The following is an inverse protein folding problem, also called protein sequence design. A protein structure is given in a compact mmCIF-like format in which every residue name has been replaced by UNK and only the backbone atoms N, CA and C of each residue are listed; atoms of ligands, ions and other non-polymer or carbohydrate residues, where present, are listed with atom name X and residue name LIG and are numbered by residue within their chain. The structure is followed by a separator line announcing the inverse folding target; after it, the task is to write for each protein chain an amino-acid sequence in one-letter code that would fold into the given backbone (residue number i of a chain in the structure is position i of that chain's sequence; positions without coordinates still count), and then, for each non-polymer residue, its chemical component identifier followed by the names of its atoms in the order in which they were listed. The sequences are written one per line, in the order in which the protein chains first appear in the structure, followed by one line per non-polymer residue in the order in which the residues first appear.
data_IF_589546051519
#
_entry.id   IF_589546051519
#
_cell.length_a   1.000
_cell.length_b   1.000
_cell.length_c   1.000
_cell.angle_alpha   90.00
_cell.angle_beta   90.00
_cell.angle_gamma   90.00
#
_symmetry.space_group_name_H-M   'P 1'
#
loop_
_entity.id
_entity.type
_entity.pdbx_description
1 polymer ?
#
# COMPACT_ATOMS: atom_id res chain seq x y z
N UNK A 1 37.43 -0.11 6.86
CA UNK A 1 37.04 -0.63 6.07
C UNK A 1 36.22 -0.99 4.44
N UNK A 2 36.91 -1.54 3.49
CA UNK A 2 36.30 -1.19 2.04
C UNK A 2 35.07 -1.14 1.38
N UNK A 3 35.08 -0.10 1.10
CA UNK A 3 33.45 0.06 0.28
C UNK A 3 33.29 -0.88 -0.62
N UNK A 4 31.95 -1.87 0.33
CA UNK A 4 31.36 -2.85 -0.70
C UNK A 4 30.64 -2.40 -1.98
N UNK A 5 30.87 -2.52 -3.43
CA UNK A 5 30.10 -1.82 -4.09
C UNK A 5 28.79 -3.15 -4.87
N UNK A 6 27.44 -3.38 -4.53
CA UNK A 6 26.36 -4.41 -4.69
C UNK A 6 26.19 -4.33 -6.49
N UNK A 7 26.06 -5.48 -7.05
CA UNK A 7 26.28 -5.62 -8.23
C UNK A 7 24.69 -5.16 -8.62
N UNK A 8 24.42 -3.97 -9.57
CA UNK A 8 23.08 -4.05 -9.68
C UNK A 8 21.77 -5.14 -10.33
N UNK A 9 20.94 -5.09 -9.70
CA UNK A 9 19.83 -5.67 -10.42
C UNK A 9 19.54 -6.08 -11.87
N UNK A 10 18.94 -7.14 -12.84
CA UNK A 10 18.33 -7.14 -13.74
C UNK A 10 17.52 -6.00 -13.84
N UNK A 11 17.70 -5.46 -15.26
CA UNK A 11 16.60 -4.11 -15.34
C UNK A 11 17.18 -3.01 -14.52
N UNK A 12 17.69 -2.75 -13.71
CA UNK A 12 18.18 -1.83 -12.67
C UNK A 12 17.85 -0.14 -13.44
N UNK A 13 18.27 -0.01 -14.66
CA UNK A 13 18.28 0.88 -15.77
C UNK A 13 16.31 1.27 -15.93
N UNK A 14 15.90 0.20 -15.71
CA UNK A 14 14.64 0.38 -16.06
C UNK A 14 13.49 0.44 -14.60
N UNK A 15 14.18 0.46 -13.78
CA UNK A 15 13.32 0.66 -12.25
C UNK A 15 12.57 1.37 -12.32
N UNK A 16 11.59 2.01 -11.66
CA UNK A 16 10.72 3.10 -12.06
C UNK A 16 11.34 4.18 -10.84
N UNK A 17 12.27 3.60 -9.87
CA UNK A 17 12.54 4.62 -8.70
C UNK A 17 14.23 5.30 -9.68
N UNK A 18 14.72 4.33 -10.46
CA UNK A 18 15.73 5.06 -11.18
C UNK A 18 15.62 6.15 -12.40
N UNK A 19 14.37 5.36 -13.00
CA UNK A 19 13.76 6.34 -14.29
C UNK A 19 12.99 7.83 -13.53
N UNK A 20 12.54 7.29 -11.97
CA UNK A 20 11.95 8.61 -11.44
C UNK A 20 11.04 9.35 -12.00
N UNK A 21 10.25 8.55 -12.46
CA UNK A 21 8.39 8.57 -13.53
C UNK A 21 7.60 8.14 -12.82
N UNK A 22 7.60 8.14 -11.48
CA UNK A 22 6.23 7.87 -10.60
C UNK A 22 5.49 8.56 -10.47
N UNK A 23 4.13 8.67 -10.32
CA UNK A 23 3.46 9.34 -9.66
C UNK A 23 3.20 9.46 -8.21
N UNK A 24 4.31 9.33 -7.45
CA UNK A 24 4.25 9.53 -5.98
C UNK A 24 3.98 11.31 -5.73
N UNK A 25 5.27 12.18 -6.72
CA UNK A 25 4.77 13.77 -6.35
C UNK A 25 3.73 14.00 -6.99
N UNK A 26 2.83 14.85 -6.45
CA UNK A 26 1.99 15.70 -7.27
C UNK A 26 1.62 16.37 -8.71
N UNK A 27 3.05 15.95 -9.29
CA UNK A 27 3.37 16.01 -10.81
C UNK A 27 2.68 15.33 -11.86
N UNK A 28 1.20 16.20 -11.95
CA UNK A 28 0.20 15.88 -13.00
C UNK A 28 1.10 16.37 -14.37
N UNK A 29 1.85 15.66 -14.86
CA UNK A 29 2.50 16.06 -15.78
C UNK A 29 1.22 15.22 -17.60
N UNK A 30 0.92 16.86 -17.86
CA UNK A 30 0.52 16.78 -19.09
C UNK A 30 1.19 16.88 -20.21
N UNK A 31 1.42 15.72 -20.60
CA UNK A 31 2.60 15.53 -22.08
C UNK A 31 1.29 15.42 -23.20
N UNK A 32 1.43 16.83 -23.86
CA UNK A 32 1.38 16.79 -25.34
C UNK A 32 2.46 16.44 -26.31
N UNK A 33 3.62 15.58 -26.01
CA UNK A 33 4.58 15.28 -26.51
C UNK A 33 4.94 13.80 -27.09
N UNK A 34 5.30 13.19 -27.52
CA UNK A 34 5.43 11.78 -27.87
C UNK A 34 6.55 11.69 -27.46
N UNK A 35 7.11 10.45 -26.93
CA UNK A 35 7.64 9.99 -26.11
C UNK A 35 7.38 8.74 -24.79
N UNK A 36 6.78 7.69 -24.89
CA UNK A 36 6.67 7.16 -23.43
C UNK A 36 5.70 7.95 -22.62
N UNK A 37 4.46 8.93 -22.90
CA UNK A 37 3.21 9.64 -22.21
C UNK A 37 2.65 8.38 -21.13
N UNK A 38 2.86 8.96 -19.96
CA UNK A 38 2.33 8.14 -18.90
C UNK A 38 0.84 8.27 -18.68
N UNK A 39 0.09 7.61 -19.16
CA UNK A 39 -1.37 6.75 -18.74
C UNK A 39 -1.67 7.46 -17.17
N UNK A 40 -1.89 8.72 -17.41
CA UNK A 40 -2.54 9.44 -16.31
C UNK A 40 -4.20 9.04 -16.91
N UNK A 41 -5.03 8.51 -16.50
CA UNK A 41 -6.24 8.13 -16.75
C UNK A 41 -7.13 9.43 -17.35
N UNK A 42 -7.75 9.74 -18.51
CA UNK A 42 -8.29 10.95 -18.72
C UNK A 42 -9.54 10.71 -18.30
N UNK A 43 -10.24 12.24 -17.71
CA UNK A 43 -11.85 12.08 -17.52
C UNK A 43 -12.02 11.93 -18.93
N UNK A 44 -13.17 10.82 -18.42
CA UNK A 44 -14.33 11.10 -20.21
C UNK A 44 -15.73 12.31 -20.31
N UNK A 45 -15.44 12.20 -21.66
CA UNK A 45 -16.37 13.24 -21.62
C UNK A 45 -18.13 12.44 -21.66
N UNK A 46 -18.89 13.74 -21.04
CA UNK A 46 -20.55 13.07 -21.40
C UNK A 46 -20.74 12.84 -22.36
N UNK A 47 -21.58 11.36 -22.49
CA UNK A 47 -22.02 10.84 -23.95
C UNK A 47 -22.85 12.07 -24.44
N UNK A 48 -22.75 12.04 -25.71
CA UNK A 48 -23.77 12.74 -26.12
C UNK A 48 -25.15 12.65 -26.30
N UNK A 49 -26.01 11.84 -25.51
CA UNK A 49 -26.94 11.29 -25.24
C UNK A 49 -27.57 12.41 -23.98
N UNK A 50 -26.52 12.83 -23.29
CA UNK A 50 -26.76 13.50 -22.28
C UNK A 50 -27.06 15.36 -22.73
N UNK A 51 -28.05 15.91 -22.68
CA UNK A 51 -27.87 17.42 -22.74
C UNK A 51 -27.76 18.18 -21.79
N UNK A 52 -26.61 19.21 -22.16
CA UNK A 52 -25.72 19.80 -21.10
C UNK A 52 -26.87 20.68 -20.29
N UNK A 53 -26.41 20.67 -18.73
CA UNK A 53 -27.54 21.45 -18.16
C UNK A 53 -28.57 20.87 -17.75
N UNK A 54 -28.56 19.56 -17.73
CA UNK A 54 -29.46 18.73 -17.18
C UNK A 54 -29.17 18.22 -15.81
N UNK A 55 -30.09 18.13 -14.87
CA UNK A 55 -29.67 17.19 -13.64
C UNK A 55 -28.90 15.90 -13.99
N UNK A 56 -28.91 14.89 -14.86
CA UNK A 56 -28.71 13.82 -15.19
C UNK A 56 -27.16 14.36 -15.87
N UNK A 57 -26.92 15.05 -16.83
CA UNK A 57 -25.91 15.68 -17.09
C UNK A 57 -24.84 16.14 -16.17
N UNK A 58 -25.29 16.95 -14.86
CA UNK A 58 -24.46 17.54 -13.56
C UNK A 58 -23.91 16.13 -12.96
N UNK A 59 -25.25 15.09 -12.56
CA UNK A 59 -24.51 14.18 -12.19
C UNK A 59 -23.62 13.20 -12.72
N UNK A 60 -23.63 12.96 -14.01
CA UNK A 60 -22.63 12.26 -15.12
C UNK A 60 -21.26 12.97 -14.61
N UNK A 61 -21.45 14.03 -14.58
CA UNK A 61 -19.66 14.87 -14.28
C UNK A 61 -19.20 14.64 -12.88
N UNK A 62 -20.43 14.74 -12.00
CA UNK A 62 -19.72 14.18 -10.73
C UNK A 62 -19.60 12.84 -10.29
N UNK A 63 -20.19 12.13 -10.87
CA UNK A 63 -19.52 10.40 -11.00
C UNK A 63 -18.62 10.02 -11.40
N UNK A 64 -18.52 10.46 -12.60
CA UNK A 64 -16.91 10.76 -13.65
C UNK A 64 -15.59 11.48 -12.99
N UNK A 65 -15.84 12.63 -12.09
CA UNK A 65 -14.92 12.90 -10.84
C UNK A 65 -14.59 11.41 -10.01
N UNK A 66 -15.61 11.33 -9.41
CA UNK A 66 -15.54 10.24 -8.51
C UNK A 66 -14.65 8.89 -9.41
N UNK A 67 -14.83 8.24 -10.19
CA UNK A 67 -14.76 7.53 -11.43
C UNK A 67 -12.99 7.78 -11.67
N UNK A 68 -12.99 9.04 -11.83
CA UNK A 68 -11.14 9.34 -12.50
C UNK A 68 -10.71 9.55 -10.57
N UNK A 69 -11.03 10.15 -9.59
CA UNK A 69 -10.36 10.05 -8.80
C UNK A 69 -10.10 8.65 -8.23
N UNK A 70 -10.67 7.46 -8.73
CA UNK A 70 -10.47 6.50 -8.07
C UNK A 70 -9.13 5.47 -8.77
N UNK A 71 -9.60 5.66 -10.47
CA UNK A 71 -8.97 5.31 -11.03
C UNK A 71 -7.06 6.18 -10.97
N UNK A 72 -6.97 6.95 -10.81
CA UNK A 72 -5.88 7.65 -9.99
C UNK A 72 -5.58 6.98 -8.77
N UNK A 73 -6.31 6.50 -7.81
CA UNK A 73 -5.88 5.88 -6.55
C UNK A 73 -5.17 4.30 -6.71
N UNK A 74 -5.59 3.81 -7.60
CA UNK A 74 -5.51 2.62 -7.96
C UNK A 74 -4.11 2.72 -9.03
N UNK A 75 -3.69 3.59 -9.52
CA UNK A 75 -2.79 3.64 -10.39
C UNK A 75 -1.62 4.19 -9.56
N UNK A 76 -1.45 5.40 -8.44
CA UNK A 76 -0.95 5.27 -7.43
C UNK A 76 -0.67 3.72 -6.47
N UNK A 77 -1.61 2.99 -6.10
CA UNK A 77 -0.98 1.91 -5.21
C UNK A 77 -0.41 1.40 -5.92
N UNK A 78 -0.33 1.28 -7.38
CA UNK A 78 0.13 -0.21 -8.37
C UNK A 78 1.77 0.40 -8.32
N UNK A 79 2.16 1.50 -8.30
CA UNK A 79 3.07 2.41 -8.55
C UNK A 79 4.12 1.99 -7.20
N UNK A 80 3.28 2.58 -5.98
CA UNK A 80 4.26 2.25 -4.80
C UNK A 80 3.97 0.80 -4.52
N UNK A 81 3.68 -0.35 -5.12
CA UNK A 81 3.68 -1.24 -4.96
C UNK A 81 4.78 -2.23 -5.71
N UNK A 82 5.40 -0.98 -6.99
CA UNK A 82 6.26 -1.27 -7.83
C UNK A 82 7.58 -0.83 -6.50
N UNK A 83 7.76 0.52 -6.57
CA UNK A 83 8.40 0.78 -5.99
C UNK A 83 9.03 0.21 -4.37
N UNK A 84 8.39 -0.53 -3.73
CA UNK A 84 8.55 -0.77 -2.72
C UNK A 84 9.36 -2.75 -2.89
N UNK A 85 8.66 -2.86 -4.03
CA UNK A 85 9.10 -4.60 -4.64
C UNK A 85 10.63 -4.36 -5.15
N UNK A 86 10.76 -3.42 -5.99
CA UNK A 86 12.42 -2.68 -6.43
C UNK A 86 13.01 -2.31 -5.07
N UNK A 87 12.87 -1.64 -4.44
CA UNK A 87 13.46 -1.15 -3.18
C UNK A 87 14.22 -2.27 -2.28
N UNK A 88 13.36 -3.36 -2.14
CA UNK A 88 13.30 -4.53 -1.41
C UNK A 88 14.56 -5.33 -1.88
N UNK A 89 13.93 -5.63 -3.63
CA UNK A 89 15.09 -6.80 -4.17
C UNK A 89 16.78 -5.75 -3.68
N UNK A 90 16.68 -4.61 -4.19
CA UNK A 90 18.23 -3.44 -4.05
C UNK A 90 18.76 -3.89 -2.51
N UNK A 91 17.43 -3.88 -1.57
CA UNK A 91 18.38 -4.25 -0.28
C UNK A 91 18.95 -5.59 0.19
N UNK A 92 18.06 -7.01 -0.66
CA UNK A 92 18.83 -8.27 -0.43
C UNK A 92 19.92 -8.27 -1.64
N UNK A 93 19.96 -7.42 -2.56
CA UNK A 93 21.29 -7.52 -3.30
C UNK A 93 22.59 -6.85 -2.04
N UNK A 94 22.27 -5.23 -1.97
CA UNK A 94 22.62 -4.60 -0.87
C UNK A 94 23.27 -5.80 0.46
N UNK A 95 22.45 -6.68 1.19
CA UNK A 95 22.94 -7.60 2.28
C UNK A 95 23.61 -9.09 1.51
N UNK A 96 23.59 -9.14 0.24
CA UNK A 96 24.38 -9.91 -0.24
C UNK A 96 25.94 -9.78 -0.57
N UNK A 97 26.06 -8.52 -1.22
CA UNK A 97 27.27 -7.92 -1.52
C UNK A 97 28.08 -7.89 -0.11
N UNK A 98 27.55 -7.31 1.04
CA UNK A 98 28.21 -7.24 2.37
C UNK A 98 28.31 -9.00 3.00
N UNK A 99 27.32 -10.28 2.37
CA UNK A 99 27.96 -11.46 2.89
C UNK A 99 28.86 -11.88 2.58
N UNK A 100 29.18 -11.71 1.01
CA UNK A 100 30.21 -12.38 0.37
C UNK A 100 31.48 -11.15 0.70
N UNK A 101 31.31 -10.04 0.91
CA UNK A 101 32.48 -9.17 1.56
C UNK A 101 32.79 -9.91 3.28
N UNK A 102 32.09 -10.40 3.34
CA UNK A 102 31.92 -10.91 5.06
C UNK A 102 32.01 -9.54 5.86
N UNK A 103 31.15 -8.92 5.77
CA UNK A 103 30.62 -7.50 6.27
C UNK A 103 29.50 -7.11 7.10
N UNK A 104 29.24 -7.13 7.99
CA UNK A 104 28.17 -7.02 8.93
C UNK A 104 27.29 -5.80 8.53
N UNK A 105 26.06 -5.59 8.14
CA UNK A 105 25.00 -4.23 7.72
C UNK A 105 25.63 -3.36 8.76
N UNK A 106 26.09 -2.11 8.49
CA UNK A 106 26.21 -1.23 9.27
C UNK A 106 25.29 -0.52 10.17
N UNK A 107 25.29 -0.51 11.44
CA UNK A 107 24.58 -0.23 12.39
C UNK A 107 24.08 1.41 12.02
N UNK A 108 22.67 1.36 11.93
CA UNK A 108 21.72 2.61 11.91
C UNK A 108 20.97 3.00 13.13
N UNK A 109 21.08 3.99 13.29
CA UNK A 109 20.41 4.50 15.06
C UNK A 109 19.26 3.71 15.04
N UNK A 110 18.11 4.18 14.22
CA UNK A 110 16.97 3.21 13.88
C UNK A 110 17.32 1.58 14.68
N UNK A 111 18.23 1.04 14.05
CA UNK A 111 18.80 -0.49 13.74
C UNK A 111 18.94 -0.81 15.67
N UNK A 112 19.48 -0.01 16.13
CA UNK A 112 20.21 0.60 17.55
C UNK A 112 18.80 0.61 18.60
N UNK A 113 18.15 1.50 18.34
CA UNK A 113 16.84 1.63 18.88
C UNK A 113 15.84 0.47 18.93
N UNK A 114 15.99 -0.23 17.40
CA UNK A 114 14.96 -1.29 17.64
C UNK A 114 15.69 -2.61 18.61
N UNK A 115 17.07 -2.90 18.38
CA UNK A 115 17.96 -3.85 19.51
C UNK A 115 17.76 -3.61 20.90
N UNK A 116 17.60 -2.40 20.93
CA UNK A 116 17.94 -1.84 22.84
C UNK A 116 16.55 -2.40 22.88
N UNK A 117 15.11 -2.56 22.17
CA UNK A 117 13.88 -2.93 22.82
C UNK A 117 13.35 -1.20 23.62
N UNK A 118 13.90 -0.46 23.17
CA UNK A 118 13.28 1.09 23.67
C UNK A 118 11.79 0.90 23.62
N UNK A 119 11.34 0.73 22.32
CA UNK A 119 9.93 0.59 22.55
C UNK A 119 9.04 -0.54 23.24
N UNK A 120 9.75 -1.61 23.53
CA UNK A 120 8.86 -2.28 24.60
C UNK A 120 8.82 -2.54 25.54
N UNK A 121 8.86 -1.27 26.11
CA UNK A 121 9.16 -0.76 27.58
C UNK A 121 7.46 -0.66 27.90
N UNK A 122 6.20 -0.15 26.81
CA UNK A 122 5.24 0.28 27.33
C UNK A 122 4.12 -0.93 26.85
N UNK A 123 4.35 -2.09 27.91
CA UNK A 123 3.06 -2.71 28.37
C UNK A 123 3.41 -4.01 28.99
N UNK A 124 3.84 -3.38 30.40
CA UNK A 124 3.70 -4.75 31.89
C UNK A 124 3.35 -3.98 32.63
N UNK A 125 2.44 -3.26 33.05
CA UNK A 125 2.01 -2.77 34.72
C UNK A 125 0.55 -3.28 34.42
N UNK A 126 -0.02 -4.39 33.77
CA UNK A 126 -1.26 -5.03 34.44
C UNK A 126 -1.03 -6.53 34.71
N UNK A 127 -0.40 -7.12 35.34
CA UNK A 127 -1.06 -8.18 36.36
C UNK A 127 0.08 -8.80 37.30
N UNK A 128 -0.79 -8.07 38.48
CA UNK A 128 -0.70 -8.25 39.73
C UNK A 128 -1.67 -8.03 40.97
N UNK A 129 -2.93 -8.74 40.46
CA UNK A 129 -3.95 -9.46 41.71
C UNK A 129 -4.53 -10.87 41.61
N UNK A 130 -4.16 -11.48 42.18
CA UNK A 130 -5.21 -13.14 42.13
C UNK A 130 -5.34 -12.77 43.55
N UNK A 131 -6.58 -12.59 44.00
CA UNK A 131 -7.57 -12.97 45.06
C UNK A 131 -7.24 -12.32 46.48
N UNK A 132 -8.17 -11.60 47.32
CA UNK A 132 -8.67 -12.13 48.27
C UNK A 132 -9.72 -11.18 48.42
N UNK A 133 -10.42 -11.85 49.39
CA UNK A 133 -12.32 -11.54 50.20
C UNK A 133 -12.69 -10.27 50.60
N UNK A 134 -13.69 -10.01 49.97
CA UNK A 134 -14.96 -9.55 51.19
C UNK A 134 -14.69 -8.27 51.35
N UNK A 135 -16.01 -7.09 51.06
CA UNK A 135 -16.69 -5.95 52.16
C UNK A 135 -16.62 -4.99 51.82
N UNK A 136 -18.34 -4.17 51.23
CA UNK A 136 -19.31 -3.20 51.83
C UNK A 136 -17.96 -1.56 51.52
N UNK A 137 -18.40 -0.60 51.26
CA UNK A 137 -18.58 0.69 51.77
C UNK A 137 -17.87 1.93 51.06
N UNK A 138 -19.38 2.72 50.67
CA UNK A 138 -19.42 3.81 50.32
C UNK A 138 -17.99 5.11 50.61
N UNK A 139 -17.79 6.00 49.65
CA UNK A 139 -16.53 6.77 49.47
C UNK A 139 -16.24 7.63 48.19
N UNK A 140 -17.17 9.23 47.51
CA UNK A 140 -17.11 9.74 47.38
C UNK A 140 -15.68 10.40 46.16
N UNK A 141 -15.89 10.91 44.81
CA UNK A 141 -15.86 12.16 44.20
C UNK A 141 -14.34 12.47 43.86
N UNK A 142 -14.89 12.92 42.29
CA UNK A 142 -14.06 13.69 41.42
C UNK A 142 -13.14 13.14 40.57
N UNK A 143 -13.71 13.37 38.93
CA UNK A 143 -13.97 14.33 38.70
C UNK A 143 -12.71 14.81 37.67
N UNK A 144 -12.84 14.81 36.37
CA UNK A 144 -11.67 14.85 35.08
C UNK A 144 -12.01 14.86 33.79
N UNK A 145 -13.12 15.36 33.04
CA UNK A 145 -13.89 15.57 31.62
C UNK A 145 -11.54 16.05 31.27
N UNK A 146 -11.42 15.32 29.96
CA UNK A 146 -10.74 16.09 29.17
C UNK A 146 -10.78 15.24 28.04
N UNK A 147 -11.33 15.97 26.91
CA UNK A 147 -11.94 15.99 25.35
C UNK A 147 -10.14 16.19 24.54
N UNK A 148 -10.28 15.04 24.06
CA UNK A 148 -9.18 15.01 22.44
C UNK A 148 -10.02 14.41 22.17
N UNK A 149 -10.63 15.15 21.11
CA UNK A 149 -11.23 14.95 19.57
C UNK A 149 -10.33 15.45 18.31
N UNK A 150 -9.62 14.76 17.37
CA UNK A 150 -8.94 15.52 16.82
C UNK A 150 -7.35 14.67 15.87
N UNK A 151 -7.29 13.43 15.19
CA UNK A 151 -7.12 13.64 13.97
C UNK A 151 -7.52 11.86 13.27
N UNK A 152 -8.30 12.62 12.38
CA UNK A 152 -8.67 11.26 11.44
C UNK A 152 -7.40 11.50 10.56
N UNK A 153 -6.63 10.66 10.33
CA UNK A 153 -5.67 10.41 9.47
C UNK A 153 -5.69 8.98 9.81
N UNK A 154 -6.35 7.80 9.27
CA UNK A 154 -5.46 6.66 9.02
C UNK A 154 -4.84 6.55 8.10
N UNK A 155 -3.77 7.02 7.83
CA UNK A 155 -2.50 6.26 7.69
C UNK A 155 -2.49 4.81 7.44
N UNK A 156 -2.82 4.20 6.32
CA UNK A 156 -2.77 3.21 5.60
C UNK A 156 -1.42 2.67 6.07
N UNK A 157 -1.20 2.42 7.11
CA UNK A 157 0.17 1.96 7.60
C UNK A 157 -0.16 0.37 6.92
N UNK A 158 0.75 -0.30 6.23
CA UNK A 158 0.57 -1.70 6.41
C UNK A 158 1.79 -1.69 7.19
N UNK A 159 1.38 -1.63 8.45
CA UNK A 159 2.28 -2.19 9.42
C UNK A 159 2.00 -3.92 9.53
N UNK A 160 2.74 -4.24 8.54
CA UNK A 160 2.46 -6.11 8.28
C UNK A 160 2.28 -6.55 9.53
N UNK A 161 1.19 -6.91 9.97
CA UNK A 161 1.24 -8.27 10.92
C UNK A 161 1.82 -9.25 10.10
N UNK A 162 3.04 -9.61 9.60
CA UNK A 162 3.76 -10.29 9.19
C UNK A 162 4.65 -10.81 10.68
N UNK A 163 4.75 -12.04 10.85
CA UNK A 163 5.31 -13.02 11.45
C UNK A 163 6.59 -12.96 11.12
N UNK A 164 7.20 -12.39 10.42
CA UNK A 164 8.35 -12.50 9.63
C UNK A 164 9.52 -11.66 10.43
N UNK A 165 10.15 -12.48 11.18
CA UNK A 165 10.86 -12.19 12.38
C UNK A 165 12.36 -12.19 11.95
N UNK A 166 12.14 -11.84 10.74
CA UNK A 166 14.06 -12.14 9.82
C UNK A 166 14.32 -11.05 9.45
N UNK A 167 13.35 -9.44 9.62
CA UNK A 167 14.29 -8.33 8.85
C UNK A 167 14.88 -7.56 9.46
N UNK A 168 16.12 -8.01 10.23
CA UNK A 168 17.49 -7.19 10.56
C UNK A 168 18.13 -7.89 11.71
N UNK A 169 17.66 -9.17 12.12
CA UNK A 169 19.20 -9.79 13.00
C UNK A 169 19.98 -10.93 12.18
N UNK A 170 19.56 -11.14 11.11
CA UNK A 170 20.10 -12.18 10.41
C UNK A 170 21.46 -11.92 9.66
N UNK A 171 21.93 -10.94 10.09
CA UNK A 171 23.28 -10.75 9.23
C UNK A 171 24.23 -11.44 10.27
N UNK A 172 24.17 -10.80 11.55
CA UNK A 172 24.92 -11.61 12.52
C UNK A 172 25.13 -12.72 12.55
N UNK A 173 23.79 -13.57 12.04
CA UNK A 173 23.97 -15.32 12.02
C UNK A 173 24.66 -15.48 10.54
N UNK A 174 24.95 -15.03 9.58
CA UNK A 174 25.41 -14.87 8.38
C UNK A 174 26.95 -14.74 8.20
N UNK A 175 27.61 -13.72 9.37
CA UNK A 175 28.53 -13.32 9.37
C UNK A 175 29.35 -13.91 10.69
N UNK A 176 28.35 -14.81 11.47
CA UNK A 176 29.15 -15.23 12.30
C UNK A 176 29.59 -14.75 13.83
N UNK A 177 28.96 -14.39 15.03
CA UNK A 177 29.76 -13.55 15.95
C UNK A 177 31.38 -14.62 15.93
N UNK A 178 32.22 -13.32 16.66
CA UNK A 178 33.79 -13.46 16.43
C UNK A 178 34.06 -14.23 17.71
N UNK A 179 32.98 -14.77 18.24
CA UNK A 179 33.32 -15.28 19.76
C UNK A 179 33.06 -16.64 20.37
N UNK A 180 32.39 -17.30 19.19
CA UNK A 180 31.14 -18.71 19.03
C UNK A 180 31.66 -20.08 18.23
N UNK A 181 31.88 -20.92 19.07
CA UNK A 181 32.31 -22.27 18.36
C UNK A 181 31.22 -23.18 17.60
N UNK A 182 30.85 -23.59 16.23
CA UNK A 182 30.10 -24.32 15.40
C UNK A 182 29.22 -24.23 14.59
N UNK A 183 28.41 -23.02 14.65
CA UNK A 183 27.45 -22.81 13.81
C UNK A 183 27.81 -21.27 12.96
N UNK A 184 28.48 -20.88 11.75
CA UNK A 184 28.45 -20.35 11.25
C UNK A 184 27.48 -20.90 9.89
N UNK A 185 26.94 -19.84 9.99
CA UNK A 185 26.06 -19.95 8.98
C UNK A 185 26.19 -19.17 7.39
N UNK A 186 27.68 -19.82 7.19
CA UNK A 186 28.18 -19.15 5.88
C UNK A 186 27.15 -18.71 5.02
N UNK A 187 27.17 -16.99 4.38
CA UNK A 187 26.61 -16.98 3.32
C UNK A 187 26.64 -17.77 2.16
N UNK A 188 25.68 -18.54 1.23
CA UNK A 188 25.86 -19.57 -0.17
C UNK A 188 24.79 -18.74 -0.85
N UNK A 189 25.07 -19.08 -2.06
CA UNK A 189 24.29 -18.27 -3.33
C UNK A 189 22.77 -18.79 -3.37
N UNK A 190 22.57 -19.96 -2.79
CA UNK A 190 21.14 -20.75 -2.46
C UNK A 190 20.53 -19.60 -1.34
N UNK A 191 21.02 -19.28 -0.49
CA UNK A 191 20.03 -18.30 0.19
C UNK A 191 19.65 -16.90 -0.01
N UNK A 192 20.54 -16.63 -1.05
CA UNK A 192 20.01 -15.25 -1.82
C UNK A 192 19.66 -15.70 -2.67
N UNK A 193 19.35 -17.03 -3.18
CA UNK A 193 17.77 -17.04 -4.44
C UNK A 193 16.59 -17.26 -3.60
N UNK A 194 16.88 -18.27 -2.21
CA UNK A 194 15.79 -18.13 -1.30
C UNK A 194 15.25 -16.48 -0.96
N UNK A 195 15.99 -15.48 -0.82
CA UNK A 195 15.14 -14.19 0.00
C UNK A 195 14.76 -13.74 -1.14
N UNK A 196 15.64 -13.91 -2.66
CA UNK A 196 14.91 -13.16 -3.64
C UNK A 196 13.73 -13.94 -4.07
N UNK A 197 13.21 -15.20 -3.56
CA UNK A 197 11.94 -16.23 -3.71
C UNK A 197 11.15 -15.95 -2.95
N UNK A 198 11.14 -15.24 -1.70
CA UNK A 198 10.59 -14.73 -0.49
C UNK A 198 9.79 -13.71 -0.85
N UNK A 199 10.76 -12.60 -1.93
CA UNK A 199 10.59 -11.06 -2.08
C UNK A 199 9.25 -11.37 -3.01
N UNK A 200 9.75 -11.94 -4.15
CA UNK A 200 8.50 -12.81 -5.69
C UNK A 200 7.03 -13.03 -4.20
N UNK A 201 7.60 -13.99 -3.82
CA UNK A 201 6.33 -14.94 -3.39
C UNK A 201 5.36 -13.70 -2.28
N UNK A 202 6.03 -13.07 -1.61
CA UNK A 202 5.01 -11.71 -0.84
C UNK A 202 4.78 -10.64 -1.51
N UNK A 203 5.27 -10.32 -3.19
CA UNK A 203 4.85 -9.44 -2.92
C UNK A 203 4.08 -9.47 -4.50
N UNK A 204 3.67 -11.17 -4.86
CA UNK A 204 2.76 -11.58 -5.94
C UNK A 204 1.21 -11.58 -4.49
N UNK A 205 1.72 -12.35 -4.06
CA UNK A 205 0.70 -12.19 -2.57
C UNK A 205 -0.24 -10.53 -2.50
N UNK A 206 0.43 -9.76 -2.02
CA UNK A 206 0.13 -7.92 -1.75
C UNK A 206 -0.26 -7.64 -3.42
N UNK A 207 -0.05 -8.02 -4.54
CA UNK A 207 -0.41 -7.59 -5.93
C UNK A 207 -1.67 -8.19 -5.92
N UNK A 208 -2.00 -9.32 -6.02
CA UNK A 208 -3.08 -10.02 -5.63
C UNK A 208 -4.42 -9.95 -4.87
N UNK A 209 -4.13 -9.10 -3.81
CA UNK A 209 -4.83 -9.21 -2.94
C UNK A 209 -4.82 -7.34 -2.99
N UNK A 210 -4.37 -6.42 -3.92
CA UNK A 210 -4.46 -5.22 -4.24
C UNK A 210 -5.28 -5.28 -5.11
N UNK A 211 -5.08 -5.65 -6.32
CA UNK A 211 -5.96 -6.03 -7.34
C UNK A 211 -7.56 -6.43 -6.81
N UNK A 212 -7.80 -7.74 -5.74
CA UNK A 212 -8.89 -7.54 -5.62
C UNK A 212 -9.69 -7.01 -4.92
N UNK A 213 -9.15 -5.93 -4.22
CA UNK A 213 -9.45 -4.61 -3.60
C UNK A 213 -9.84 -3.68 -4.39
N UNK A 214 -9.23 -3.74 -5.37
CA UNK A 214 -9.70 -2.67 -6.89
C UNK A 214 -11.05 -3.12 -7.32
N UNK A 215 -11.14 -4.44 -7.35
CA UNK A 215 -12.44 -4.68 -8.13
C UNK A 215 -13.39 -4.45 -7.45
N UNK A 216 -13.36 -5.05 -5.94
CA UNK A 216 -14.53 -4.35 -4.91
C UNK A 216 -15.24 -3.28 -4.87
N UNK A 217 -13.90 -2.55 -4.46
CA UNK A 217 -13.91 -0.65 -4.96
C UNK A 217 -14.53 -0.54 -5.91
N UNK A 218 -14.48 -0.40 -7.65
CA UNK A 218 -15.10 -0.61 -8.46
C UNK A 218 -16.52 -0.59 -8.65
N UNK A 219 -16.69 -2.11 -7.99
CA UNK A 219 -17.91 -2.64 -8.02
C UNK A 219 -19.03 -1.97 -7.19
N UNK A 220 -18.34 -2.13 -5.99
CA UNK A 220 -19.02 -0.83 -4.99
C UNK A 220 -19.52 0.96 -5.52
N UNK A 221 -18.50 1.34 -6.28
CA UNK A 221 -18.79 2.69 -6.92
C UNK A 221 -19.79 2.59 -7.92
N UNK A 222 -19.45 1.54 -8.82
CA UNK A 222 -20.62 1.54 -9.93
C UNK A 222 -22.10 0.84 -9.76
N UNK A 223 -22.20 0.16 -8.32
CA UNK A 223 -23.32 -0.10 -7.81
C UNK A 223 -23.89 1.54 -7.16
N UNK A 224 -23.19 2.39 -5.99
CA UNK A 224 -23.52 3.45 -5.53
C UNK A 224 -24.36 4.55 -6.60
N UNK A 225 -23.33 4.44 -8.03
CA UNK A 225 -23.55 5.88 -9.16
C UNK A 225 -24.72 5.48 -10.08
N UNK A 226 -25.13 3.60 -10.17
CA UNK A 226 -26.26 3.61 -10.88
C UNK A 226 -27.68 3.54 -9.48
N UNK A 227 -27.15 3.33 -8.12
CA UNK A 227 -28.50 3.19 -7.49
C UNK A 227 -29.27 5.21 -7.60
N UNK A 228 -28.07 6.24 -7.73
CA UNK A 228 -27.84 7.32 -7.64
C UNK A 228 -28.53 8.08 -8.63
N UNK A 229 -28.10 7.38 -9.99
CA UNK A 229 -28.96 7.91 -11.10
C UNK A 229 -29.96 7.33 -11.32
N UNK A 230 -30.63 6.33 -11.04
CA UNK A 230 -32.08 5.69 -10.67
C UNK A 230 -33.09 6.52 -9.91
N UNK A 231 -32.17 6.87 -8.56
CA UNK A 231 -33.35 8.05 -7.92
C UNK A 231 -33.23 9.36 -8.87
N UNK A 232 -32.07 9.99 -9.17
CA UNK A 232 -32.21 11.40 -10.03
C UNK A 232 -33.10 10.92 -11.36
N UNK A 233 -32.92 9.86 -12.07
CA UNK A 233 -34.55 9.66 -13.46
C UNK A 233 -35.79 9.82 -12.27
N UNK A 234 -35.94 9.37 -10.98
CA UNK A 234 -37.42 9.41 -10.69
C UNK A 234 -37.74 10.70 -10.15
N UNK A 235 -36.23 11.64 -9.85
CA UNK A 235 -36.46 13.12 -9.24
C UNK A 235 -36.95 13.66 -10.15
N UNK A 236 -36.47 13.64 -11.50
CA UNK A 236 -36.69 14.74 -12.49
C UNK A 236 -37.89 13.99 -13.61
N UNK A 237 -39.31 13.14 -12.80
CA UNK A 237 -39.99 12.76 -13.19
C UNK A 237 -39.95 11.89 -14.95
N UNK A 238 -38.79 11.21 -15.02
CA UNK A 238 -38.20 10.77 -16.23
C UNK A 238 -38.81 8.68 -15.95
N UNK A 239 -38.89 8.63 -14.79
CA UNK A 239 -39.28 7.53 -14.91
C UNK A 239 -40.56 7.49 -13.45
N UNK A 240 -41.29 6.15 -13.55
CA UNK A 240 -42.36 6.28 -12.14
C UNK A 240 -41.59 5.44 -10.88
N UNK A 241 -41.89 6.26 -9.75
CA UNK A 241 -40.97 5.74 -8.43
C UNK A 241 -40.96 4.01 -8.08
N UNK A 242 -42.06 3.41 -8.74
CA UNK A 242 -42.17 2.28 -8.64
C UNK A 242 -41.52 1.57 -9.56
N UNK A 243 -40.90 2.09 -10.82
CA UNK A 243 -39.90 1.25 -12.07
C UNK A 243 -38.71 1.32 -11.15
N UNK A 244 -38.20 0.07 -12.00
CA UNK A 244 -36.60 -0.38 -12.31
C UNK A 244 -36.21 0.13 -13.20
N UNK A 245 -35.54 1.26 -14.44
CA UNK A 245 -35.17 1.41 -15.09
C UNK A 245 -33.92 0.65 -15.32
N UNK A 246 -34.07 0.54 -16.91
CA UNK A 246 -32.61 -0.31 -16.98
C UNK A 246 -31.91 0.70 -17.28
N UNK A 247 -30.48 0.83 -16.76
CA UNK A 247 -29.79 2.09 -17.06
C UNK A 247 -28.40 1.32 -17.69
N UNK A 248 -28.09 1.88 -19.05
CA UNK A 248 -27.17 1.54 -19.70
C UNK A 248 -25.82 1.73 -19.54
N UNK A 249 -24.69 1.41 -19.45
CA UNK A 249 -23.42 1.41 -19.09
C UNK A 249 -22.80 2.22 -19.74
N UNK A 250 -23.28 3.06 -20.93
CA UNK A 250 -22.55 3.92 -21.32
C UNK A 250 -22.78 5.62 -20.46
N UNK A 251 -24.06 5.14 -19.46
CA UNK A 251 -24.81 6.53 -18.86
C UNK A 251 -23.99 6.43 -17.19
N UNK A 252 -23.92 5.22 -17.05
CA UNK A 252 -23.10 4.69 -15.50
C UNK A 252 -22.27 3.48 -16.06
N UNK A 253 -20.71 3.81 -16.49
CA UNK A 253 -19.53 3.02 -16.61
C UNK A 253 -18.73 2.95 -15.30
N UNK A 254 -18.92 1.33 -15.15
CA UNK A 254 -17.72 0.95 -14.08
C UNK A 254 -16.39 1.04 -14.81
N UNK A 255 -15.08 1.22 -13.53
CA UNK A 255 -13.99 1.25 -13.39
C UNK A 255 -13.57 -0.05 -13.76
N UNK A 256 -12.54 0.10 -14.99
CA UNK A 256 -11.62 -0.82 -15.20
C UNK A 256 -10.57 -1.35 -14.44
N UNK A 257 -10.89 -2.16 -13.94
CA UNK A 257 -9.14 -2.35 -13.05
C UNK A 257 -7.92 -3.21 -13.88
N UNK A 258 -6.97 -2.61 -13.81
CA UNK A 258 -5.91 -3.15 -14.64
C UNK A 258 -5.07 -4.08 -13.54
N UNK A 259 -5.34 -5.88 -14.48
CA UNK A 259 -4.85 -6.76 -13.53
C UNK A 259 -3.30 -7.43 -13.96
N UNK A 260 -2.67 -7.11 -15.01
CA UNK A 260 -1.74 -7.55 -15.79
C UNK A 260 -0.76 -6.18 -15.60
N UNK A 261 -0.11 -6.44 -14.43
CA UNK A 261 1.06 -5.24 -14.61
C UNK A 261 2.48 -6.57 -13.72
N UNK A 262 3.78 -6.03 -14.05
CA UNK A 262 4.93 -6.50 -13.58
C UNK A 262 5.49 -5.75 -12.48
N UNK A 263 5.88 -6.37 -11.54
CA UNK A 263 6.02 -5.47 -10.46
C UNK A 263 8.26 -5.66 -10.70
N UNK A 264 8.60 -5.89 -11.36
CA UNK A 264 9.72 -6.23 -11.95
C UNK A 264 10.32 -6.03 -13.27
N UNK A 265 10.76 -5.11 -13.69
CA UNK A 265 11.21 -4.92 -15.24
C UNK A 265 11.82 -6.53 -15.50
N UNK A 266 11.66 -7.36 -16.84
CA UNK A 266 12.55 -8.56 -17.72
C UNK A 266 13.62 -8.20 -17.66
#
# INVERSE_FOLDING_TARGET
MFPVHPKAPQGFKEYLLNKGSYLLEGKVCVSESGGNGRNVPVMTPPPAVLKPGTGLYNLHIEQEKARHKLRLRHLIEREKLQLSTEQEVLRVHGRAALAVANQSLPFSVCTILKDEEIYNTIESETDANSNDAIGNGNGSNLGGASSASRNEYQRTTYTSSSNNANTATDLVALTGNPGGPGARSRYNGRLFISWMQDIVDKWEKIKVDTIARHKRESESLHAIQKLEWEWKMKELGVCDVKCSPHIDDVLVPSVQVIEDFDLLPA
#
